data_IF_166070876350
#
_entry.id   IF_166070876350
#
_cell.length_a   1.000
_cell.length_b   1.000
_cell.length_c   1.000
_cell.angle_alpha   90.00
_cell.angle_beta   90.00
_cell.angle_gamma   90.00
#
_symmetry.space_group_name_H-M   'P 1'
#
loop_
_entity.id
_entity.type
_entity.pdbx_description
1 polymer ?
#
# COMPACT_ATOMS: atom_id res chain seq x y z
N UNK A 1 32.81 2.71 60.59
CA UNK A 1 32.54 3.64 59.02
C UNK A 1 32.85 2.94 57.60
N UNK A 2 31.84 2.57 57.01
CA UNK A 2 31.15 2.58 55.46
C UNK A 2 32.45 3.15 54.68
N UNK A 3 33.23 2.34 54.17
CA UNK A 3 33.38 2.74 53.05
C UNK A 3 33.06 3.39 51.89
N UNK A 4 32.76 4.45 51.81
CA UNK A 4 32.69 4.97 50.63
C UNK A 4 33.94 4.92 49.76
N UNK A 5 32.95 3.50 49.06
CA UNK A 5 33.77 2.87 47.71
C UNK A 5 33.45 3.94 46.50
N UNK A 6 34.96 4.87 46.76
CA UNK A 6 34.60 5.19 45.29
C UNK A 6 35.00 4.51 43.46
N UNK A 7 33.76 5.41 42.84
CA UNK A 7 34.13 4.52 41.61
C UNK A 7 35.45 4.40 41.08
N UNK A 8 36.02 3.77 40.25
CA UNK A 8 37.22 3.56 39.87
C UNK A 8 37.25 4.35 38.36
N UNK A 9 38.26 5.02 37.86
CA UNK A 9 37.99 6.10 36.52
C UNK A 9 38.00 4.74 35.76
N UNK A 10 38.08 3.77 35.84
CA UNK A 10 37.54 2.57 34.60
C UNK A 10 36.71 2.09 34.78
N UNK A 11 36.12 2.02 36.10
CA UNK A 11 34.55 1.67 35.90
C UNK A 11 33.76 2.73 35.14
N UNK A 12 34.04 3.89 35.67
CA UNK A 12 33.46 5.32 35.06
C UNK A 12 33.48 5.26 33.59
N UNK A 13 34.88 5.47 33.09
CA UNK A 13 34.73 4.74 31.76
C UNK A 13 34.23 3.85 31.22
N UNK A 14 34.22 2.59 31.61
CA UNK A 14 33.06 1.34 31.04
C UNK A 14 31.54 1.61 31.04
N UNK A 15 31.55 2.60 32.43
CA UNK A 15 30.00 2.89 32.24
C UNK A 15 29.53 3.72 31.04
N UNK A 16 30.39 4.95 31.16
CA UNK A 16 30.38 5.42 29.82
C UNK A 16 30.11 5.14 28.33
N UNK A 17 30.74 3.85 28.19
CA UNK A 17 31.03 3.12 27.13
C UNK A 17 29.45 2.02 26.74
N UNK A 18 29.28 1.82 27.94
CA UNK A 18 27.90 0.64 28.24
C UNK A 18 26.61 2.06 27.49
N UNK A 19 26.83 3.24 28.58
CA UNK A 19 25.49 3.99 27.97
C UNK A 19 26.09 4.30 26.62
N UNK A 20 26.88 5.30 25.77
CA UNK A 20 26.88 5.21 24.70
C UNK A 20 26.18 4.06 23.90
N UNK A 21 26.48 3.04 23.89
CA UNK A 21 26.11 1.49 22.69
C UNK A 21 24.21 1.71 23.01
N UNK A 22 23.95 1.42 24.67
CA UNK A 22 22.50 1.39 25.13
C UNK A 22 21.94 2.80 24.01
N UNK A 23 22.49 3.75 24.54
CA UNK A 23 21.27 4.76 23.80
C UNK A 23 21.86 5.00 22.14
N UNK A 24 22.14 4.22 21.40
CA UNK A 24 22.81 4.39 19.92
C UNK A 24 22.13 3.27 19.45
N UNK A 25 21.61 1.81 20.22
CA UNK A 25 20.69 0.81 20.07
C UNK A 25 19.36 1.31 20.16
N UNK A 26 18.87 2.39 21.21
CA UNK A 26 17.88 2.43 21.33
C UNK A 26 17.55 3.38 20.53
N UNK A 27 18.56 4.74 19.68
CA UNK A 27 17.98 5.33 18.51
C UNK A 27 17.74 4.58 17.66
N UNK A 28 18.45 3.56 16.92
CA UNK A 28 18.22 2.47 16.30
C UNK A 28 17.26 2.48 16.14
N UNK A 29 16.71 1.48 17.09
CA UNK A 29 15.00 0.88 17.35
C UNK A 29 13.68 2.20 17.44
N UNK A 30 14.09 2.74 17.86
CA UNK A 30 13.14 4.11 17.61
C UNK A 30 13.39 4.09 15.77
N UNK A 31 13.83 4.79 15.60
CA UNK A 31 13.85 4.29 14.16
C UNK A 31 13.55 3.54 13.29
N UNK A 32 13.44 2.23 13.62
CA UNK A 32 12.84 0.96 13.04
C UNK A 32 11.39 0.88 13.34
N UNK A 33 11.20 1.73 14.56
CA UNK A 33 9.82 1.34 15.37
C UNK A 33 9.12 2.15 14.09
N UNK A 34 9.44 3.81 14.02
CA UNK A 34 8.83 4.61 13.18
C UNK A 34 8.74 4.48 12.05
N UNK A 35 9.99 3.51 11.21
CA UNK A 35 9.67 2.84 9.64
C UNK A 35 8.70 2.13 9.51
N UNK A 36 8.27 1.61 10.55
CA UNK A 36 7.43 -0.43 10.63
C UNK A 36 6.04 0.70 10.77
N UNK A 37 5.90 1.32 11.68
CA UNK A 37 4.63 2.56 11.41
C UNK A 37 3.93 2.93 9.88
N UNK A 38 5.41 3.71 9.59
CA UNK A 38 5.12 4.37 8.49
C UNK A 38 4.46 3.22 7.73
N UNK A 39 5.27 2.22 6.92
CA UNK A 39 5.04 1.48 6.32
C UNK A 39 3.70 0.64 6.48
N UNK A 40 2.95 -0.11 7.47
CA UNK A 40 2.01 -0.36 8.27
C UNK A 40 0.86 0.76 7.72
N UNK A 41 0.76 1.57 8.57
CA UNK A 41 0.43 3.21 7.69
C UNK A 41 -0.46 3.11 6.23
N UNK A 42 0.79 2.84 5.47
CA UNK A 42 0.56 3.23 4.21
C UNK A 42 -0.02 1.64 3.50
N UNK A 43 0.47 0.45 3.97
CA UNK A 43 0.03 -0.59 3.43
C UNK A 43 -1.90 -0.32 3.66
N UNK A 44 -1.67 0.24 4.97
CA UNK A 44 -3.58 0.43 5.64
C UNK A 44 -4.72 1.03 4.72
N UNK A 45 -3.48 2.33 4.18
CA UNK A 45 -4.12 3.12 2.97
C UNK A 45 -4.51 2.60 1.96
N UNK A 46 -3.35 1.91 1.72
CA UNK A 46 -3.46 1.23 -0.25
C UNK A 46 -4.62 0.05 -0.16
N UNK A 47 -4.29 -0.70 1.10
CA UNK A 47 -5.84 -1.61 1.04
C UNK A 47 -6.80 -0.87 0.85
N UNK A 48 -7.29 -0.04 1.74
CA UNK A 48 -8.66 1.16 1.63
C UNK A 48 -8.72 1.80 0.55
N UNK A 49 -7.75 2.30 -0.14
CA UNK A 49 -8.21 2.30 -1.87
C UNK A 49 -8.61 1.68 -2.62
N UNK A 50 -7.65 0.58 -2.53
CA UNK A 50 -7.85 -0.49 -3.60
C UNK A 50 -9.43 -0.99 -2.88
N UNK A 51 -10.11 -1.11 -1.79
CA UNK A 51 -11.27 -1.83 -1.76
C UNK A 51 -12.26 -0.30 -2.26
N UNK A 52 -11.99 0.84 -2.02
CA UNK A 52 -12.75 1.77 -2.86
C UNK A 52 -12.64 1.69 -4.14
N UNK A 53 -12.00 1.61 -4.88
CA UNK A 53 -12.13 0.59 -6.03
C UNK A 53 -13.03 -0.16 -6.57
N UNK A 54 -13.16 -1.28 -5.78
CA UNK A 54 -13.61 -2.28 -6.21
C UNK A 54 -14.80 -1.78 -5.62
N UNK A 55 -16.07 -1.35 -4.65
CA UNK A 55 -17.01 -0.71 -4.44
C UNK A 55 -17.75 0.59 -5.45
N UNK A 56 -16.83 0.88 -5.76
CA UNK A 56 -16.75 1.82 -6.91
C UNK A 56 -17.40 1.00 -8.63
N UNK A 57 -17.00 -0.27 -8.58
CA UNK A 57 -16.86 -1.48 -9.82
C UNK A 57 -18.44 -1.79 -9.27
N UNK A 58 -18.48 -2.07 -8.17
CA UNK A 58 -19.55 -2.75 -7.56
C UNK A 58 -21.01 -1.84 -7.65
N UNK A 59 -20.95 -0.82 -7.26
CA UNK A 59 -21.70 0.59 -7.35
C UNK A 59 -21.89 0.81 -9.05
N UNK A 60 -21.47 0.63 -10.12
CA UNK A 60 -21.54 0.54 -11.22
C UNK A 60 -22.15 -0.57 -12.00
N UNK A 61 -21.83 -1.59 -11.19
CA UNK A 61 -22.45 -3.51 -11.43
C UNK A 61 -23.92 -3.02 -10.86
N UNK A 62 -24.44 -2.62 -9.64
CA UNK A 62 -25.47 -2.51 -9.44
C UNK A 62 -26.59 -1.51 -9.71
N UNK A 63 -26.01 -0.28 -10.80
CA UNK A 63 -26.49 0.70 -11.78
C UNK A 63 -26.87 0.22 -12.85
N UNK A 64 -25.51 -0.36 -13.66
CA UNK A 64 -25.23 -0.83 -15.29
C UNK A 64 -25.91 -2.44 -15.16
N UNK A 65 -26.16 -3.01 -14.61
CA UNK A 65 -26.23 -4.67 -14.58
C UNK A 65 -25.02 -5.39 -14.69
N UNK A 66 -25.37 -6.64 -14.96
CA UNK A 66 -24.06 -7.75 -15.82
C UNK A 66 -23.66 -6.95 -17.14
N UNK A 67 -25.11 -6.54 -18.12
CA UNK A 67 -24.81 -6.19 -19.32
C UNK A 67 -23.90 -4.84 -19.71
N UNK A 68 -24.03 -4.10 -18.81
CA UNK A 68 -22.98 -2.88 -18.43
C UNK A 68 -21.15 -3.11 -18.11
N UNK A 69 -21.45 -3.99 -16.98
CA UNK A 69 -20.13 -4.34 -16.52
C UNK A 69 -19.04 -4.98 -17.67
N UNK A 70 -20.01 -6.10 -17.86
CA UNK A 70 -19.43 -6.81 -19.40
C UNK A 70 -18.90 -6.56 -20.48
N UNK A 71 -19.30 -5.53 -20.63
CA UNK A 71 -19.29 -4.40 -21.97
C UNK A 71 -17.70 -3.34 -21.83
N UNK A 72 -17.80 -3.14 -20.26
CA UNK A 72 -16.65 -2.72 -20.16
C UNK A 72 -15.16 -3.48 -20.05
N UNK A 73 -15.38 -4.58 -18.95
CA UNK A 73 -14.15 -6.19 -19.18
C UNK A 73 -13.60 -6.79 -20.62
N UNK A 74 -12.77 -6.90 -20.86
CA UNK A 74 -12.04 -7.62 -21.91
C UNK A 74 -11.43 -8.47 -21.30
N UNK A 75 -11.48 -9.99 -22.59
CA UNK A 75 -10.97 -10.92 -22.42
C UNK A 75 -9.11 -10.52 -22.67
N UNK A 76 -8.36 -10.96 -21.75
CA UNK A 76 -6.93 -10.92 -21.26
C UNK A 76 -6.87 -9.52 -20.37
N UNK A 77 -7.72 -9.11 -20.11
CA UNK A 77 -7.79 -8.10 -18.94
C UNK A 77 -7.53 -6.57 -19.43
N UNK A 78 -8.38 -5.50 -19.39
CA UNK A 78 -8.69 -3.78 -19.13
C UNK A 78 -8.19 -3.85 -17.93
N UNK A 79 -7.21 -2.43 -17.92
CA UNK A 79 -6.58 -1.53 -16.62
C UNK A 79 -7.66 -0.11 -16.94
N UNK A 80 -7.81 0.15 -15.89
CA UNK A 80 -8.82 1.69 -16.10
C UNK A 80 -8.41 2.55 -14.59
N UNK A 81 -7.93 3.52 -14.70
CA UNK A 81 -7.42 4.81 -13.80
C UNK A 81 -8.81 5.28 -12.72
N UNK A 82 -9.87 4.84 -13.83
CA UNK A 82 -11.17 5.73 -12.73
C UNK A 82 -12.21 4.86 -13.23
N UNK A 83 -13.29 5.12 -12.44
CA UNK A 83 -14.80 4.32 -12.38
C UNK A 83 -15.47 5.14 -12.01
N UNK A 84 -16.68 5.62 -13.09
CA UNK A 84 -17.18 4.87 -13.94
C UNK A 84 -16.79 5.79 -15.48
N UNK A 85 -16.17 6.22 -15.46
CA UNK A 85 -14.77 7.24 -16.87
C UNK A 85 -14.63 6.04 -18.09
N UNK A 86 -14.17 4.85 -16.95
CA UNK A 86 -13.22 3.62 -17.70
C UNK A 86 -12.20 4.27 -18.61
N UNK A 87 -11.57 5.28 -17.82
CA UNK A 87 -10.40 5.85 -18.72
C UNK A 87 -9.49 5.15 -18.60
N UNK A 88 -9.06 4.14 -19.78
CA UNK A 88 -8.25 3.16 -19.98
C UNK A 88 -6.54 3.31 -19.18
N UNK A 89 -6.35 2.94 -18.80
CA UNK A 89 -4.31 3.04 -18.43
C UNK A 89 -4.19 2.43 -19.23
N UNK A 90 -2.76 3.75 -19.33
CA UNK A 90 -1.72 3.57 -20.98
C UNK A 90 -0.82 2.83 -19.83
N UNK A 91 0.12 1.53 -20.38
CA UNK A 91 0.96 0.72 -19.83
C UNK A 91 1.59 0.85 -18.19
N UNK A 92 1.22 -0.64 -17.96
CA UNK A 92 1.73 -1.41 -16.87
C UNK A 92 2.01 -1.01 -15.26
N UNK A 93 1.54 -1.76 -14.58
CA UNK A 93 0.74 -1.81 -13.22
C UNK A 93 1.78 -0.83 -12.45
N UNK A 94 3.29 -0.72 -12.37
CA UNK A 94 3.68 0.22 -11.24
C UNK A 94 4.62 1.00 -11.48
N UNK A 95 4.91 1.69 -12.67
CA UNK A 95 6.42 2.76 -13.17
C UNK A 95 5.05 4.10 -13.49
N UNK A 96 5.83 5.25 -13.03
CA UNK A 96 5.37 6.07 -12.56
C UNK A 96 3.71 6.74 -13.15
N UNK A 97 2.72 5.97 -12.92
CA UNK A 97 1.50 6.22 -13.32
C UNK A 97 1.15 7.86 -13.28
N UNK A 98 1.70 8.68 -14.12
CA UNK A 98 1.07 9.81 -14.31
C UNK A 98 -0.34 9.81 -13.68
N UNK A 99 -1.21 9.44 -14.75
CA UNK A 99 -2.64 9.61 -14.42
C UNK A 99 -3.69 8.99 -13.81
N UNK A 100 -3.18 7.79 -13.09
CA UNK A 100 -3.99 7.40 -11.90
C UNK A 100 -3.67 8.30 -10.41
N UNK A 101 -3.02 9.00 -9.91
CA UNK A 101 -2.73 9.57 -8.89
C UNK A 101 -4.04 9.97 -8.04
N UNK A 102 -3.81 9.51 -6.63
CA UNK A 102 -4.98 10.13 -5.85
C UNK A 102 -4.22 11.44 -4.93
N UNK A 103 -5.00 12.69 -5.79
CA UNK A 103 -4.65 14.08 -5.56
C UNK A 103 -4.50 13.93 -3.96
N UNK A 104 -3.45 14.89 -3.47
CA UNK A 104 -2.74 15.38 -2.19
C UNK A 104 -2.34 13.57 -1.42
N UNK A 105 -1.54 12.77 -2.26
CA UNK A 105 -0.90 11.47 -1.77
C UNK A 105 0.11 10.79 -2.58
N UNK A 106 1.08 10.22 -2.30
CA UNK A 106 1.68 9.63 -2.83
C UNK A 106 1.60 8.17 -3.49
N UNK A 107 -0.04 8.07 -3.58
CA UNK A 107 -0.70 6.40 -4.19
C UNK A 107 -0.82 6.73 -5.65
N UNK A 108 -1.12 5.64 -5.89
CA UNK A 108 -1.45 5.13 -7.35
C UNK A 108 -2.59 4.14 -7.83
N UNK A 109 -3.65 4.12 -8.25
CA UNK A 109 -4.60 3.29 -8.38
C UNK A 109 -5.07 2.93 -9.59
N UNK A 110 -5.40 1.59 -9.47
CA UNK A 110 -6.45 1.38 -10.78
C UNK A 110 -7.06 0.00 -10.95
N UNK A 111 -7.95 -0.11 -11.42
CA UNK A 111 -8.77 -1.49 -11.62
C UNK A 111 -8.76 -2.06 -12.84
N UNK A 112 -8.19 -3.33 -12.89
CA UNK A 112 -8.28 -4.91 -14.05
C UNK A 112 -9.24 -5.41 -14.55
N UNK A 113 -10.11 -5.06 -15.62
CA UNK A 113 -11.58 -6.04 -15.41
C UNK A 113 -11.29 -6.94 -16.68
N UNK A 114 -11.43 -8.56 -15.85
CA UNK A 114 -10.96 -9.64 -16.68
C UNK A 114 -12.52 -10.18 -17.19
N UNK A 115 -12.75 -10.06 -18.53
CA UNK A 115 -13.75 -10.91 -18.63
C UNK A 115 -13.50 -12.21 -18.98
N UNK A 116 -14.86 -13.37 -18.39
CA UNK A 116 -15.00 -15.02 -18.33
C UNK A 116 -16.23 -14.92 -18.98
N UNK A 117 -16.29 -16.26 -19.36
CA UNK A 117 -18.23 -16.58 -19.93
C UNK A 117 -18.90 -16.41 -19.37
N UNK A 118 -19.23 -16.32 -17.59
CA UNK A 118 -20.01 -15.92 -16.75
C UNK A 118 -19.61 -15.51 -15.44
N UNK A 119 -18.55 -14.60 -15.49
CA UNK A 119 -17.76 -13.59 -14.70
C UNK A 119 -16.87 -12.81 -15.21
N UNK A 120 -16.72 -11.62 -13.98
CA UNK A 120 -15.69 -10.67 -14.47
C UNK A 120 -15.00 -10.51 -13.18
N UNK A 121 -13.86 -10.70 -13.71
CA UNK A 121 -12.70 -10.79 -12.13
C UNK A 121 -12.53 -8.98 -12.42
N UNK A 122 -12.61 -8.52 -10.84
CA UNK A 122 -11.97 -6.95 -10.98
C UNK A 122 -10.83 -7.41 -9.87
N UNK A 123 -9.82 -6.35 -10.45
CA UNK A 123 -8.59 -6.91 -9.32
C UNK A 123 -7.95 -5.13 -9.13
N UNK A 124 -8.42 -4.57 -8.34
CA UNK A 124 -7.87 -3.01 -7.86
C UNK A 124 -6.22 -2.93 -6.97
N UNK A 125 -5.61 -2.32 -7.86
CA UNK A 125 -4.57 -1.88 -7.08
C UNK A 125 -3.69 -1.06 -7.17
N UNK A 126 -2.63 -0.58 -6.06
CA UNK A 126 -2.87 0.39 -5.47
C UNK A 126 -1.29 0.57 -5.33
N UNK A 127 -0.66 1.22 -5.83
CA UNK A 127 1.17 1.47 -5.72
C UNK A 127 1.45 2.82 -5.13
N UNK A 128 2.32 2.86 -4.45
CA UNK A 128 3.40 3.66 -4.27
C UNK A 128 4.71 3.91 -3.59
N UNK A 129 5.08 4.98 -3.12
CA UNK A 129 6.63 4.77 -3.44
C UNK A 129 7.00 4.93 -1.65
N UNK A 130 7.91 4.04 -1.28
CA UNK A 130 8.27 4.13 0.12
C UNK A 130 10.12 3.34 -0.11
N UNK A 131 10.50 4.76 0.39
CA UNK A 131 12.53 4.67 0.36
C UNK A 131 12.84 4.04 -0.69
N UNK A 132 12.39 4.84 -1.58
CA UNK A 132 13.18 4.34 -3.16
C UNK A 132 12.25 3.04 -3.70
N UNK A 133 11.78 2.29 -3.05
CA UNK A 133 11.20 0.80 -3.40
C UNK A 133 9.53 1.04 -4.25
N UNK A 134 9.17 0.42 -4.87
CA UNK A 134 7.43 0.81 -5.29
C UNK A 134 6.90 -0.39 -4.25
N UNK A 135 6.10 -0.29 -3.50
CA UNK A 135 4.97 -1.04 -2.92
C UNK A 135 3.57 -1.35 -3.63
N UNK A 136 3.14 -2.32 -3.56
CA UNK A 136 1.81 -2.68 -4.27
C UNK A 136 1.21 -3.12 -3.35
N UNK A 137 -0.14 -3.11 -3.40
CA UNK A 137 -1.53 -3.85 -2.74
C UNK A 137 -2.35 -4.21 -3.66
N UNK A 138 -2.70 -5.43 -4.01
CA UNK A 138 -3.52 -5.83 -4.85
C UNK A 138 -4.72 -6.88 -4.37
N UNK A 139 -6.27 -6.27 -4.46
CA UNK A 139 -7.54 -6.89 -3.76
C UNK A 139 -8.15 -7.00 -5.23
N UNK A 140 -8.79 -8.30 -4.94
CA UNK A 140 -9.70 -9.01 -6.08
C UNK A 140 -10.71 -10.00 -5.68
N UNK A 141 -11.81 -9.58 -6.56
CA UNK A 141 -13.00 -10.18 -6.40
C UNK A 141 -13.55 -10.37 -7.94
N UNK A 142 -14.88 -11.22 -7.71
CA UNK A 142 -15.32 -11.70 -9.04
C UNK A 142 -17.00 -11.05 -9.01
N UNK A 143 -17.73 -10.57 -9.98
CA UNK A 143 -18.84 -10.26 -10.52
C UNK A 143 -19.23 -11.74 -11.22
N UNK A 144 -20.82 -12.47 -10.88
CA UNK A 144 -20.95 -13.38 -11.88
C UNK A 144 -22.84 -13.11 -12.49
N UNK A 145 -22.92 -13.37 -13.90
CA UNK A 145 -24.25 -13.81 -14.55
C UNK A 145 -24.87 -14.93 -13.25
N UNK A 146 -26.10 -14.37 -12.69
CA UNK A 146 -26.95 -14.81 -12.29
C UNK A 146 -28.20 -14.94 -13.35
#
# INVERSE_FOLDING_TARGET
>A
MRPNAGVSLVEAMVALMILAIVSAAVIMMTLQVLALNTSAKLKNQSTTYAEQMIEQVRDYYANSGWGGLAAVARPGGQCYLNVPSWQAAVNNPCTPCVDGAITGTNFYRFVTLTSSSNSVMVAAKVCWLERGQTKTTEVDTYFYNF
#
